data_IF_428311292927
#
_entry.id   IF_428311292927
#
_cell.length_a   1.000
_cell.length_b   1.000
_cell.length_c   1.000
_cell.angle_alpha   90.00
_cell.angle_beta   90.00
_cell.angle_gamma   90.00
#
_symmetry.space_group_name_H-M   'P 1'
#
loop_
_entity.id
_entity.type
_entity.pdbx_description
1 polymer ?
#
# COMPACT_ATOMS: atom_id res chain seq x y z
N UNK A 1 -6.27 23.23 15.26
CA UNK A 1 -6.24 21.82 14.50
C UNK A 1 -7.23 20.72 14.36
N UNK A 2 -7.91 20.84 13.37
CA UNK A 2 -9.51 20.75 12.85
C UNK A 2 -9.78 19.14 13.23
N UNK A 3 -10.69 18.51 13.95
CA UNK A 3 -11.02 16.97 14.18
C UNK A 3 -10.81 16.08 13.25
N UNK A 4 -11.36 16.31 11.94
CA UNK A 4 -11.15 15.11 10.22
C UNK A 4 -10.00 15.31 10.10
N UNK A 5 -9.22 15.74 10.70
CA UNK A 5 -7.52 15.64 10.32
C UNK A 5 -6.69 14.62 11.06
N UNK A 6 -7.10 14.45 12.46
CA UNK A 6 -6.58 13.74 13.05
C UNK A 6 -7.23 12.12 13.01
N UNK A 7 -8.64 12.26 12.60
CA UNK A 7 -9.06 10.66 11.88
C UNK A 7 -8.69 9.81 10.78
N UNK A 8 -8.28 11.17 9.25
CA UNK A 8 -8.14 10.74 8.32
C UNK A 8 -6.24 10.39 8.51
N UNK A 9 -5.36 11.11 9.48
CA UNK A 9 -4.39 10.81 9.55
C UNK A 9 -4.04 9.28 10.54
N UNK A 10 -5.13 9.19 11.06
CA UNK A 10 -4.98 7.80 12.15
C UNK A 10 -5.24 6.63 11.15
N UNK A 11 -6.18 6.67 10.36
CA UNK A 11 -6.88 5.67 9.07
C UNK A 11 -6.16 5.50 8.51
N UNK A 12 -5.22 6.21 7.79
CA UNK A 12 -3.95 5.93 6.60
C UNK A 12 -2.93 5.70 7.54
N UNK A 13 -2.77 5.64 8.56
CA UNK A 13 -1.82 4.93 9.54
C UNK A 13 -2.37 3.56 9.75
N UNK A 14 -3.61 3.47 9.95
CA UNK A 14 -4.29 1.39 10.36
C UNK A 14 -4.07 1.03 9.37
N UNK A 15 -4.69 1.49 8.17
CA UNK A 15 -4.60 1.11 6.73
C UNK A 15 -3.70 0.42 6.12
N UNK A 16 -2.47 1.39 6.43
CA UNK A 16 -0.91 1.14 5.98
C UNK A 16 -0.61 -0.18 6.90
N UNK A 17 -0.43 0.03 8.02
CA UNK A 17 -0.03 -1.24 8.86
C UNK A 17 -1.15 -2.15 9.09
N UNK A 18 -2.65 -2.54 8.78
CA UNK A 18 -3.04 -3.84 7.92
C UNK A 18 -2.66 -4.30 6.49
N UNK A 19 -2.48 -3.37 5.76
CA UNK A 19 -1.72 -3.66 4.27
C UNK A 19 -0.61 -4.40 4.31
N UNK A 20 0.56 -3.96 5.55
CA UNK A 20 1.87 -4.28 5.34
C UNK A 20 1.49 -5.45 6.25
N UNK A 21 0.53 -5.60 7.36
CA UNK A 21 0.77 -7.40 7.96
C UNK A 21 0.08 -7.97 6.63
N UNK A 22 -0.51 -8.14 5.68
CA UNK A 22 -1.19 -8.82 5.18
C UNK A 22 -0.13 -8.81 3.73
N UNK A 23 0.49 -8.31 3.15
CA UNK A 23 1.67 -8.44 2.78
C UNK A 23 2.97 -9.52 3.20
N UNK A 24 3.09 -9.18 4.21
CA UNK A 24 3.89 -10.14 5.12
C UNK A 24 3.09 -11.33 5.38
N UNK A 25 1.93 -11.40 5.92
CA UNK A 25 1.33 -12.92 5.61
C UNK A 25 1.43 -13.94 4.34
N UNK A 26 1.03 -12.97 3.56
CA UNK A 26 1.11 -13.27 2.30
C UNK A 26 2.02 -14.36 1.79
N UNK A 27 3.25 -13.32 1.82
CA UNK A 27 5.05 -13.98 1.84
C UNK A 27 5.17 -14.85 2.52
N UNK A 28 4.55 -14.73 3.99
CA UNK A 28 5.22 -16.31 5.07
C UNK A 28 4.62 -17.42 4.86
N UNK A 29 2.92 -17.48 3.94
CA UNK A 29 2.55 -18.98 3.30
C UNK A 29 2.89 -19.13 1.78
N UNK A 30 3.42 -18.04 1.38
CA UNK A 30 4.18 -18.56 -0.13
C UNK A 30 5.12 -19.53 0.05
N UNK A 31 5.77 -19.86 1.19
CA UNK A 31 7.16 -20.82 0.98
C UNK A 31 7.14 -22.15 0.51
N UNK A 32 6.07 -23.23 0.66
CA UNK A 32 5.15 -24.06 0.26
C UNK A 32 3.47 -24.05 0.05
N UNK A 33 3.20 -23.60 -1.05
CA UNK A 33 2.03 -23.50 -1.42
C UNK A 33 1.66 -24.62 -2.02
N UNK A 34 0.41 -24.94 -1.36
CA UNK A 34 -0.85 -25.70 -1.97
C UNK A 34 -1.63 -25.28 -2.61
N UNK A 35 -2.46 -25.79 -3.90
CA UNK A 35 -3.11 -25.22 -4.85
C UNK A 35 -4.33 -24.55 -4.24
N UNK A 36 -4.56 -24.96 -3.02
CA UNK A 36 -5.95 -24.18 -2.34
C UNK A 36 -5.22 -22.70 -1.85
N UNK A 37 -4.63 -22.79 -1.23
CA UNK A 37 -3.34 -21.42 -0.78
C UNK A 37 -3.01 -20.54 -1.72
N UNK A 38 -2.66 -20.74 -2.92
CA UNK A 38 -2.20 -19.88 -3.56
C UNK A 38 -3.41 -19.17 -4.16
N UNK A 39 -4.90 -19.38 -3.82
CA UNK A 39 -5.65 -18.73 -4.47
C UNK A 39 -6.03 -17.36 -2.80
N UNK A 40 -5.56 -18.07 -1.68
CA UNK A 40 -5.95 -17.24 -0.19
C UNK A 40 -4.53 -16.36 -0.61
N UNK A 41 -3.19 -16.28 -0.73
CA UNK A 41 -1.94 -15.84 -0.96
C UNK A 41 -2.57 -14.44 -1.85
N UNK A 42 -2.74 -15.01 -2.81
CA UNK A 42 -3.52 -13.88 -4.31
C UNK A 42 -4.31 -12.85 -3.96
N UNK A 43 -5.84 -13.58 -2.55
CA UNK A 43 -6.78 -12.65 -2.02
C UNK A 43 -6.07 -11.30 -1.28
N UNK A 44 -5.44 -12.70 -0.13
CA UNK A 44 -4.77 -11.41 0.73
C UNK A 44 -3.41 -10.30 0.04
N UNK A 45 -2.84 -10.77 -0.89
CA UNK A 45 -1.98 -9.53 -1.75
C UNK A 45 -2.32 -8.97 -1.96
N UNK A 46 -3.49 -8.78 -3.15
CA UNK A 46 -4.50 -7.77 -3.62
C UNK A 46 -5.05 -7.03 -3.08
N UNK A 47 -5.55 -7.35 -1.75
CA UNK A 47 -6.17 -6.95 -0.74
C UNK A 47 -5.23 -5.95 -0.05
N UNK A 48 -4.28 -6.17 0.28
CA UNK A 48 -3.05 -5.48 0.63
C UNK A 48 -2.49 -4.36 0.31
N UNK A 49 -2.27 -4.76 -0.63
CA UNK A 49 -2.18 -3.67 -1.92
C UNK A 49 -3.66 -2.43 -2.32
N UNK A 50 -4.76 -3.23 -1.98
CA UNK A 50 -5.56 -1.85 -1.79
C UNK A 50 -5.94 -1.22 -0.60
N UNK A 51 -5.40 -1.67 0.43
CA UNK A 51 -5.31 -1.15 1.58
C UNK A 51 -4.36 -0.05 1.69
N UNK A 52 -3.24 -0.26 1.21
CA UNK A 52 -1.88 0.46 0.93
C UNK A 52 -2.30 1.93 0.30
N UNK A 53 -2.83 1.69 -0.82
CA UNK A 53 -3.21 2.35 -1.92
C UNK A 53 -4.60 3.56 -1.24
N UNK A 54 -5.20 2.82 -0.36
CA UNK A 54 -6.76 3.55 -0.10
C UNK A 54 -5.89 4.52 1.43
N UNK A 55 -4.73 3.62 1.98
CA UNK A 55 -4.19 4.38 3.27
C UNK A 55 -3.06 5.63 2.58
N UNK A 56 -2.70 5.52 1.72
CA UNK A 56 -2.11 6.62 1.03
C UNK A 56 -2.74 7.34 0.77
N UNK A 57 -4.09 7.53 -0.36
CA UNK A 57 -4.92 8.54 -1.06
C UNK A 57 -5.58 9.44 0.45
N UNK A 58 -5.91 8.60 1.48
CA UNK A 58 -6.31 9.25 3.21
C UNK A 58 -5.52 10.06 3.49
N UNK A 59 -3.82 9.92 3.09
CA UNK A 59 -2.84 10.48 3.61
C UNK A 59 -2.84 11.74 3.03
N UNK A 60 -2.33 11.77 2.20
CA UNK A 60 -2.41 12.59 0.79
C UNK A 60 -3.65 13.31 1.14
N UNK A 61 -4.07 13.17 1.18
CA UNK A 61 -6.63 13.66 1.20
C UNK A 61 -5.41 15.02 2.70
N UNK A 62 -5.44 14.06 3.87
CA UNK A 62 -4.81 14.85 4.93
C UNK A 62 -3.90 15.41 4.85
N UNK A 63 -3.04 15.91 4.21
CA UNK A 63 -2.00 16.85 3.82
C UNK A 63 -2.56 17.69 3.26
N UNK A 64 -3.02 17.16 2.06
CA UNK A 64 -3.59 18.72 0.60
C UNK A 64 -4.84 19.82 1.31
N UNK A 65 -5.41 19.01 2.49
CA UNK A 65 -6.93 19.85 3.35
C UNK A 65 -6.03 20.87 4.50
N UNK A 66 -4.88 20.40 4.84
CA UNK A 66 -4.83 21.32 6.19
C UNK A 66 -3.40 21.75 6.30
N UNK A 67 -1.89 21.16 5.28
CA UNK A 67 -0.67 21.99 5.11
C UNK A 67 -0.77 23.13 4.23
N UNK A 68 0.33 24.40 4.41
CA UNK A 68 0.87 24.74 3.89
C UNK A 68 2.24 24.46 4.04
N UNK A 69 2.98 24.44 3.37
CA UNK A 69 4.46 24.50 2.91
C UNK A 69 5.32 23.26 2.61
N UNK A 70 6.33 23.47 2.65
CA UNK A 70 7.64 22.45 1.90
C UNK A 70 7.17 21.07 2.33
N UNK A 71 6.52 20.88 3.53
CA UNK A 71 5.71 19.54 3.92
C UNK A 71 5.14 18.83 2.99
N UNK A 72 4.37 19.99 2.88
CA UNK A 72 2.71 19.22 1.69
C UNK A 72 3.87 19.03 0.44
N UNK A 73 4.76 19.10 -0.30
CA UNK A 73 5.44 18.34 -0.94
C UNK A 73 5.93 17.53 -1.13
N UNK A 74 6.71 17.35 0.19
CA UNK A 74 7.71 16.19 0.16
C UNK A 74 6.85 14.92 0.51
N UNK A 75 5.60 15.19 1.11
CA UNK A 75 5.03 14.33 1.38
C UNK A 75 4.13 13.78 0.10
N UNK A 76 3.57 14.29 -0.25
CA UNK A 76 2.86 13.85 -1.90
C UNK A 76 4.28 13.24 -3.21
N UNK A 77 5.63 13.79 -2.63
CA UNK A 77 6.51 13.26 -3.53
C UNK A 77 6.73 12.02 -3.31
N UNK A 78 6.69 11.99 -1.63
CA UNK A 78 6.78 10.19 -1.02
C UNK A 78 6.14 8.73 -1.64
N UNK A 79 4.74 9.75 -1.95
CA UNK A 79 3.91 8.83 -1.93
C UNK A 79 3.64 8.60 -3.65
N UNK A 80 4.16 9.04 -4.57
CA UNK A 80 4.09 9.25 -5.63
C UNK A 80 5.00 8.05 -6.07
N UNK A 81 6.60 7.96 -5.64
CA UNK A 81 7.43 7.33 -5.49
C UNK A 81 6.94 6.40 -5.14
N UNK A 82 6.18 5.99 -4.17
CA UNK A 82 5.67 4.31 -3.79
C UNK A 82 4.91 4.08 -4.82
N UNK A 83 4.04 4.73 -5.61
CA UNK A 83 3.36 4.83 -6.66
C UNK A 83 3.57 4.09 -7.17
N UNK A 84 4.40 4.46 -8.14
CA UNK A 84 5.94 4.21 -8.96
C UNK A 84 6.28 3.05 -8.88
N UNK A 85 7.15 3.17 -7.99
CA UNK A 85 7.26 1.67 -7.36
C UNK A 85 6.47 0.60 -7.66
N UNK A 86 5.42 0.48 -7.13
CA UNK A 86 4.17 -0.43 -6.78
C UNK A 86 4.42 -0.46 -8.93
N UNK A 87 4.04 0.30 -9.47
CA UNK A 87 3.16 0.73 -10.71
C UNK A 87 4.62 -0.39 -11.12
N UNK A 88 5.77 -0.01 -11.38
CA UNK A 88 7.51 -0.83 -12.04
C UNK A 88 7.13 -1.90 -11.30
N UNK A 89 6.72 -2.65 -10.23
CA UNK A 89 7.15 -3.70 -9.80
C UNK A 89 5.71 -4.65 -10.36
N UNK A 90 4.61 -4.33 -10.78
CA UNK A 90 3.52 -4.70 -11.40
C UNK A 90 3.71 -5.15 -12.61
N UNK A 91 4.40 -4.22 -13.29
CA UNK A 91 5.11 -3.68 -14.90
C UNK A 91 6.41 -4.82 -15.02
N UNK A 92 7.01 -4.87 -14.38
CA UNK A 92 8.01 -6.16 -13.92
C UNK A 92 7.45 -7.76 -13.84
N UNK A 93 6.65 -7.98 -13.11
CA UNK A 93 5.91 -8.61 -13.19
C UNK A 93 5.04 -9.51 -14.18
N UNK A 94 4.39 -8.12 -14.69
CA UNK A 94 3.54 -8.21 -16.37
C UNK A 94 4.23 -8.80 -17.43
N UNK A 95 5.73 -8.00 -17.35
CA UNK A 95 6.46 -8.01 -18.87
C UNK A 95 7.62 -9.09 -18.65
N UNK A 96 7.95 -9.56 -17.34
CA UNK A 96 9.01 -10.85 -17.17
C UNK A 96 8.83 -11.65 -17.10
N UNK A 97 6.88 -11.74 -16.78
CA UNK A 97 6.36 -13.37 -15.62
C UNK A 97 7.26 -13.54 -14.63
N UNK A 98 6.42 -13.86 -13.98
CA UNK A 98 6.83 -14.56 -12.34
C UNK A 98 7.80 -15.58 -12.55
N UNK A 99 9.38 -15.10 -12.60
CA UNK A 99 10.28 -15.80 -12.13
C UNK A 99 9.86 -16.38 -10.91
N UNK A 100 9.82 -17.11 -11.23
CA UNK A 100 9.78 -18.33 -9.58
C UNK A 100 11.42 -18.50 -9.04
N UNK A 101 11.87 -18.40 -7.81
CA UNK A 101 12.81 -18.28 -7.25
C UNK A 101 14.01 -19.79 -7.85
#
# INVERSE_FOLDING_TARGET
>A
MTSKKRTFGALSTILSLAGAGMLFMSYSVSTTPDSGEVMLIKSLFFSALGSLVIGILLGVVGIVTGERGFLKFTGILIVLLMVAGFIAAFLSMAFLGFREP
#
